data_IF_231154224055
#
_entry.id   IF_231154224055
#
_cell.length_a   1.000
_cell.length_b   1.000
_cell.length_c   1.000
_cell.angle_alpha   90.00
_cell.angle_beta   90.00
_cell.angle_gamma   90.00
#
_symmetry.space_group_name_H-M   'P 1'
#
loop_
_entity.id
_entity.type
_entity.pdbx_description
1 polymer ?
#
# COMPACT_ATOMS: atom_id res chain seq x y z
N UNK A 1 -3.51 -21.21 -9.07
CA UNK A 1 -4.00 -20.94 -7.96
C UNK A 1 -5.51 -20.50 -8.00
N UNK A 2 -6.11 -21.14 -7.00
CA UNK A 2 -7.60 -20.86 -6.78
C UNK A 2 -8.50 -19.30 -6.67
N UNK A 3 -9.44 -19.07 -6.57
CA UNK A 3 -10.28 -18.24 -5.98
C UNK A 3 -9.90 -17.80 -4.75
N UNK A 4 -9.72 -19.04 -3.78
CA UNK A 4 -9.51 -19.17 -2.36
C UNK A 4 -7.63 -18.90 -1.75
N UNK A 5 -7.08 -19.20 -2.54
CA UNK A 5 -5.41 -18.77 -2.93
C UNK A 5 -5.27 -17.45 -2.88
N UNK A 6 -5.95 -16.69 -4.00
CA UNK A 6 -6.10 -15.48 -4.70
C UNK A 6 -6.04 -14.45 -3.08
N UNK A 7 -7.48 -14.93 -2.64
CA UNK A 7 -8.28 -14.02 -1.46
C UNK A 7 -7.26 -14.14 -0.29
N UNK A 8 -7.08 -15.70 0.21
CA UNK A 8 -5.86 -15.42 0.84
C UNK A 8 -4.50 -15.14 1.32
N UNK A 9 -4.09 -14.60 -0.25
CA UNK A 9 -2.85 -14.37 -0.22
C UNK A 9 -3.00 -12.87 -0.61
N UNK A 10 -4.42 -12.44 -0.34
CA UNK A 10 -4.19 -10.73 -0.16
C UNK A 10 -4.56 -10.04 -1.34
N UNK A 11 -4.67 -11.11 -2.90
CA UNK A 11 -4.55 -10.64 -4.41
C UNK A 11 -6.13 -10.05 -4.63
N UNK A 12 -6.55 -9.67 -3.92
CA UNK A 12 -8.20 -9.15 -4.10
C UNK A 12 -8.59 -9.28 -5.35
N UNK A 13 -7.96 -8.82 -6.23
CA UNK A 13 -8.18 -8.05 -7.30
C UNK A 13 -8.19 -9.45 -8.80
N UNK A 14 -7.54 -10.15 -8.20
CA UNK A 14 -7.01 -11.32 -9.02
C UNK A 14 -8.17 -12.49 -8.58
N UNK A 15 -8.36 -12.74 -7.27
CA UNK A 15 -9.49 -12.83 -6.66
C UNK A 15 -10.92 -12.71 -7.36
N UNK A 16 -11.33 -11.59 -7.17
CA UNK A 16 -11.85 -10.85 -8.29
C UNK A 16 -12.35 -10.95 -9.65
N UNK A 17 -11.54 -11.13 -10.24
CA UNK A 17 -11.40 -11.15 -11.81
C UNK A 17 -11.63 -12.85 -12.52
N UNK A 18 -10.76 -13.22 -11.43
CA UNK A 18 -11.41 -15.00 -11.97
C UNK A 18 -12.52 -15.00 -11.34
N UNK A 19 -13.19 -14.79 -10.10
CA UNK A 19 -14.31 -15.22 -9.75
C UNK A 19 -15.84 -14.70 -10.79
N UNK A 20 -15.22 -13.57 -11.60
CA UNK A 20 -16.07 -13.13 -13.03
C UNK A 20 -15.91 -13.98 -14.19
N UNK A 21 -14.64 -14.92 -14.07
CA UNK A 21 -14.62 -15.49 -15.20
C UNK A 21 -15.25 -17.24 -14.53
N UNK A 22 -15.65 -17.58 -13.60
CA UNK A 22 -16.00 -19.31 -13.36
C UNK A 22 -17.66 -18.95 -14.24
N UNK A 23 -17.22 -20.69 -14.92
CA UNK A 23 -18.47 -20.55 -15.57
C UNK A 23 -19.47 -22.09 -15.06
N UNK A 24 -18.13 -22.90 -14.53
CA UNK A 24 -18.77 -24.27 -13.87
C UNK A 24 -19.39 -24.16 -12.74
N UNK A 25 -20.49 -25.06 -12.88
CA UNK A 25 -21.85 -25.06 -11.26
C UNK A 25 -20.54 -25.47 -10.25
N UNK A 26 -19.91 -26.29 -10.23
CA UNK A 26 -19.11 -26.33 -8.59
C UNK A 26 -18.24 -25.45 -8.17
N UNK A 27 -18.00 -24.02 -8.97
CA UNK A 27 -17.39 -22.97 -8.52
C UNK A 27 -18.29 -21.60 -8.18
N UNK A 28 -19.15 -22.01 -8.64
CA UNK A 28 -20.19 -20.78 -9.02
C UNK A 28 -20.66 -20.70 -7.83
N UNK A 29 -20.94 -20.82 -6.82
CA UNK A 29 -21.72 -20.07 -5.49
C UNK A 29 -20.70 -19.63 -4.51
N UNK A 30 -19.05 -20.05 -4.73
CA UNK A 30 -18.17 -19.22 -4.10
C UNK A 30 -17.57 -18.29 -4.75
N UNK A 31 -17.88 -17.98 -6.55
CA UNK A 31 -17.49 -17.20 -7.04
C UNK A 31 -18.19 -15.92 -6.67
N UNK A 32 -19.70 -16.27 -7.13
CA UNK A 32 -20.74 -15.36 -6.37
C UNK A 32 -20.67 -14.50 -4.73
N UNK A 33 -20.11 -15.42 -4.35
CA UNK A 33 -19.69 -14.89 -2.87
C UNK A 33 -18.81 -13.75 -2.94
N UNK A 34 -17.57 -14.26 -3.64
CA UNK A 34 -16.32 -13.22 -3.40
C UNK A 34 -17.03 -12.20 -4.43
N UNK A 35 -17.66 -12.35 -5.88
CA UNK A 35 -18.16 -11.05 -6.24
C UNK A 35 -18.85 -10.35 -5.01
N UNK A 36 -19.95 -10.62 -4.57
CA UNK A 36 -20.52 -9.85 -3.41
C UNK A 36 -19.61 -8.98 -2.85
N UNK A 37 -18.77 -9.89 -2.00
CA UNK A 37 -17.92 -9.23 -1.18
C UNK A 37 -16.77 -8.21 -1.38
N UNK A 38 -16.44 -8.70 -2.35
CA UNK A 38 -15.15 -7.47 -3.32
C UNK A 38 -16.02 -6.36 -3.86
N UNK A 39 -17.41 -6.17 -4.59
CA UNK A 39 -18.20 -5.40 -4.99
C UNK A 39 -17.52 -3.71 -4.60
N UNK A 40 -18.13 -4.40 -3.27
CA UNK A 40 -18.29 -2.91 -2.01
C UNK A 40 -16.92 -1.78 -1.78
N UNK A 41 -15.61 -2.29 -2.80
CA UNK A 41 -14.20 -2.12 -2.52
C UNK A 41 -13.81 -1.44 -3.86
N UNK A 42 -14.95 -1.46 -4.57
CA UNK A 42 -14.94 -0.80 -6.21
C UNK A 42 -13.74 -0.99 -6.72
N UNK A 43 -13.02 -1.85 -6.81
CA UNK A 43 -11.47 -1.93 -7.50
C UNK A 43 -11.48 -1.95 -9.02
N UNK A 44 -12.47 -2.01 -9.83
CA UNK A 44 -13.02 -1.44 -11.01
C UNK A 44 -12.82 0.00 -11.29
N UNK A 45 -12.66 0.83 -10.31
CA UNK A 45 -12.50 2.46 -10.18
C UNK A 45 -11.46 2.82 -9.42
N UNK A 46 -10.49 1.65 -9.45
CA UNK A 46 -8.75 2.26 -9.32
C UNK A 46 -7.96 2.74 -10.35
N UNK A 47 -7.43 3.65 -9.98
CA UNK A 47 -6.69 4.09 -11.43
C UNK A 47 -5.98 2.57 -12.33
N UNK A 48 -5.85 2.57 -13.57
CA UNK A 48 -4.88 1.41 -14.18
C UNK A 48 -3.86 2.11 -14.78
N UNK A 49 -2.74 1.21 -13.66
CA UNK A 49 -1.20 1.34 -14.58
C UNK A 49 -1.78 1.35 -16.09
N UNK A 50 -0.49 2.12 -16.50
CA UNK A 50 -0.27 2.11 -18.15
C UNK A 50 1.06 1.11 -18.55
N UNK A 51 1.04 1.23 -19.66
CA UNK A 51 2.07 0.29 -19.95
C UNK A 51 3.74 1.26 -20.36
N UNK A 52 3.73 2.10 -19.46
CA UNK A 52 4.62 3.08 -19.33
C UNK A 52 5.89 2.36 -18.22
N UNK A 53 6.77 2.61 -18.19
CA UNK A 53 7.77 1.89 -17.48
C UNK A 53 8.46 2.91 -16.33
N UNK A 54 7.69 3.46 -15.53
CA UNK A 54 7.92 4.21 -14.32
C UNK A 54 9.40 3.53 -13.26
N UNK A 55 10.43 4.33 -13.19
CA UNK A 55 11.43 4.27 -12.36
C UNK A 55 11.13 3.76 -10.93
N UNK A 56 11.05 2.65 -10.22
CA UNK A 56 10.82 2.58 -8.68
C UNK A 56 11.82 2.49 -7.72
N UNK A 57 12.27 3.56 -6.72
CA UNK A 57 12.77 3.71 -5.95
C UNK A 57 13.05 2.82 -5.02
N UNK A 58 14.47 2.39 -4.45
CA UNK A 58 14.45 1.51 -3.32
C UNK A 58 14.51 2.22 -1.95
N UNK A 59 13.76 2.01 -1.42
CA UNK A 59 14.12 2.60 0.01
C UNK A 59 15.43 2.74 0.70
N UNK A 60 15.70 3.33 1.45
CA UNK A 60 16.93 3.78 1.32
C UNK A 60 17.53 2.99 3.19
N UNK A 61 18.57 3.63 3.35
CA UNK A 61 18.80 2.95 4.63
C UNK A 61 17.99 3.85 6.13
N UNK A 62 17.96 4.97 5.87
CA UNK A 62 16.85 5.73 7.06
C UNK A 62 15.65 5.47 6.29
N UNK A 63 15.16 4.59 5.74
CA UNK A 63 13.44 4.44 5.56
C UNK A 63 13.05 5.11 4.90
N UNK A 64 13.44 6.64 4.25
CA UNK A 64 13.04 7.49 3.53
C UNK A 64 13.19 6.89 1.99
N UNK A 65 11.92 7.12 1.35
CA UNK A 65 12.31 6.75 -0.25
C UNK A 65 12.42 8.75 -0.63
N UNK A 66 13.23 8.66 -2.28
CA UNK A 66 13.47 9.91 -2.76
C UNK A 66 12.03 10.45 -2.82
N UNK A 67 10.82 9.90 -2.77
CA UNK A 67 10.02 10.97 -2.91
C UNK A 67 9.64 11.62 -1.84
N UNK A 68 10.33 11.29 -0.77
CA UNK A 68 9.91 12.39 0.40
C UNK A 68 10.80 13.33 0.85
N UNK A 69 12.17 13.38 -0.15
CA UNK A 69 12.98 14.28 0.16
C UNK A 69 12.30 15.87 0.50
N UNK A 70 11.78 16.27 -0.58
CA UNK A 70 10.85 17.96 -0.06
C UNK A 70 10.09 17.47 0.96
N UNK A 71 9.25 16.77 1.83
CA UNK A 71 9.21 16.55 3.44
C UNK A 71 9.78 17.26 4.28
N UNK A 72 11.41 16.69 3.75
CA UNK A 72 11.93 16.69 4.89
C UNK A 72 12.64 18.39 4.94
N UNK A 73 12.67 18.50 3.97
CA UNK A 73 12.67 20.51 3.00
C UNK A 73 12.16 21.27 4.14
N UNK A 74 10.69 21.01 3.62
CA UNK A 74 9.48 21.70 4.38
C UNK A 74 9.54 21.69 5.33
N UNK A 75 9.77 21.04 6.13
CA UNK A 75 9.56 20.32 7.57
C UNK A 75 10.57 20.89 8.38
N UNK A 76 11.75 21.16 7.75
CA UNK A 76 12.89 22.16 8.63
C UNK A 76 12.72 23.18 8.10
N UNK A 77 11.82 24.42 7.95
CA UNK A 77 11.43 25.56 7.62
C UNK A 77 10.41 25.57 8.84
N UNK A 78 11.64 26.94 9.66
CA UNK A 78 11.07 27.46 11.19
C UNK A 78 10.38 28.86 10.86
N UNK A 79 10.16 29.75 10.12
CA UNK A 79 9.72 30.54 9.34
C UNK A 79 8.60 30.75 9.03
N UNK A 80 7.32 30.98 9.52
CA UNK A 80 6.48 30.28 9.24
C UNK A 80 5.28 31.00 7.91
N UNK A 81 6.23 32.49 7.86
CA UNK A 81 5.60 33.20 6.02
C UNK A 81 6.42 31.79 5.01
N UNK A 82 7.42 31.84 5.27
CA UNK A 82 8.23 31.07 4.46
C UNK A 82 7.70 29.63 4.27
N UNK A 83 7.40 28.97 5.16
CA UNK A 83 6.63 27.82 5.21
C UNK A 83 5.50 27.74 4.67
N UNK A 84 4.36 28.77 5.10
CA UNK A 84 2.62 29.40 4.04
C UNK A 84 3.28 29.28 2.95
N UNK A 85 4.14 29.94 2.19
CA UNK A 85 4.68 29.68 1.06
C UNK A 85 4.96 28.78 0.50
N UNK A 86 5.44 27.83 0.82
CA UNK A 86 5.50 26.38 0.60
C UNK A 86 4.89 25.88 0.57
N UNK A 87 4.09 25.75 1.57
CA UNK A 87 2.27 25.38 0.74
C UNK A 87 1.86 25.81 0.00
N UNK A 88 1.58 26.79 -0.40
CA UNK A 88 1.13 27.72 -1.49
C UNK A 88 1.51 27.20 -3.17
N UNK A 89 2.58 26.97 -2.78
CA UNK A 89 3.66 26.65 -3.98
C UNK A 89 3.39 25.01 -4.48
N UNK A 90 2.87 24.27 -3.51
CA UNK A 90 2.92 22.76 -3.60
C UNK A 90 1.03 22.76 -4.13
N UNK A 91 0.66 23.84 -3.55
CA UNK A 91 -1.20 23.53 -3.92
C UNK A 91 -0.95 24.06 -5.52
N UNK A 92 -0.27 25.13 -5.89
CA UNK A 92 -0.35 25.66 -7.05
C UNK A 92 -0.17 24.48 -7.86
N UNK A 93 1.15 23.78 -7.51
CA UNK A 93 1.75 22.47 -8.68
C UNK A 93 0.47 21.54 -8.72
N UNK A 94 0.00 21.32 -7.47
CA UNK A 94 -1.38 20.25 -7.50
C UNK A 94 -2.20 20.47 -9.05
N UNK A 95 -2.35 21.86 -8.88
CA UNK A 95 -3.25 22.75 -9.72
C UNK A 95 -2.98 22.61 -11.63
N UNK A 96 -1.43 22.98 -11.40
CA UNK A 96 -1.04 23.51 -12.69
C UNK A 96 -0.04 22.61 -13.04
N UNK A 97 0.56 21.81 -12.72
CA UNK A 97 1.41 20.86 -12.81
C UNK A 97 1.21 19.81 -14.13
N UNK A 98 2.43 19.56 -14.33
CA UNK A 98 2.00 18.07 -14.74
C UNK A 98 1.45 17.07 -14.59
N UNK A 99 1.01 15.63 -14.78
CA UNK A 99 0.64 14.77 -14.01
C UNK A 99 1.84 14.35 -13.17
N UNK A 100 3.14 14.22 -13.51
CA UNK A 100 4.20 13.95 -12.72
C UNK A 100 4.43 14.65 -11.54
N UNK A 101 4.45 15.80 -12.11
CA UNK A 101 4.60 17.26 -10.60
C UNK A 101 3.39 17.80 -9.61
N UNK A 102 2.44 16.93 -10.21
CA UNK A 102 0.74 16.67 -9.46
C UNK A 102 0.88 15.83 -8.68
N UNK A 103 1.39 14.44 -8.92
CA UNK A 103 1.53 13.65 -8.26
C UNK A 103 2.88 13.46 -7.06
N UNK A 104 3.77 14.29 -7.32
CA UNK A 104 5.05 14.44 -6.46
C UNK A 104 4.35 15.46 -5.27
N UNK A 105 3.36 16.34 -5.94
CA UNK A 105 3.02 18.03 -5.04
C UNK A 105 2.06 16.98 -4.08
N UNK A 106 1.09 16.08 -4.88
CA UNK A 106 -0.28 15.40 -3.54
C UNK A 106 0.79 14.67 -2.70
N UNK A 107 1.88 13.56 -3.03
CA UNK A 107 2.57 12.61 -2.51
C UNK A 107 2.97 13.64 -1.10
N UNK A 108 3.95 14.46 -1.45
CA UNK A 108 4.60 15.83 -0.06
C UNK A 108 3.78 16.25 0.58
N UNK A 109 2.20 17.01 -0.15
CA UNK A 109 1.10 16.98 0.64
C UNK A 109 0.43 16.27 2.11
N UNK A 110 0.53 15.19 1.32
CA UNK A 110 0.09 13.61 1.87
C UNK A 110 0.55 13.24 3.09
N UNK A 111 2.27 13.18 3.44
CA UNK A 111 3.11 13.54 4.03
C UNK A 111 3.17 13.75 5.05
N UNK A 112 3.07 15.34 4.63
CA UNK A 112 3.11 16.94 5.41
C UNK A 112 1.85 16.56 6.46
N UNK A 113 0.76 15.75 5.90
CA UNK A 113 -0.51 15.77 6.57
C UNK A 113 -0.63 14.75 7.79
N UNK A 114 0.43 13.66 7.29
CA UNK A 114 0.56 13.05 7.74
C UNK A 114 1.45 12.75 8.99
N UNK A 115 2.64 13.61 8.75
CA UNK A 115 3.42 14.70 10.05
C UNK A 115 2.40 14.86 11.15
N UNK A 116 1.76 15.61 10.63
CA UNK A 116 0.42 16.56 11.17
C UNK A 116 -0.29 15.89 11.57
N UNK A 117 -0.67 14.43 12.06
CA UNK A 117 -1.46 13.64 12.61
C UNK A 117 -3.32 13.66 11.84
N UNK A 118 -3.31 14.76 10.71
CA UNK A 118 -4.21 14.50 10.00
C UNK A 118 -4.70 13.21 8.88
N UNK A 119 -5.07 12.13 9.11
CA UNK A 119 -4.73 10.60 8.76
C UNK A 119 -5.87 10.74 7.25
N UNK A 120 -7.21 11.04 7.19
CA UNK A 120 -7.88 11.10 6.14
C UNK A 120 -7.30 12.20 5.11
N UNK A 121 -6.88 13.46 5.24
CA UNK A 121 -6.39 14.23 4.68
C UNK A 121 -4.86 13.68 3.77
N UNK A 122 -4.33 13.22 4.52
CA UNK A 122 -2.86 12.33 3.96
C UNK A 122 -3.52 10.98 2.89
N UNK A 123 -4.54 9.85 3.49
CA UNK A 123 -4.80 9.56 2.52
C UNK A 123 -5.16 9.46 1.05
N UNK A 124 -6.24 10.88 1.14
CA UNK A 124 -6.76 11.81 0.13
C UNK A 124 -5.66 12.02 -0.67
N UNK A 125 -4.71 12.39 0.21
CA UNK A 125 -3.53 13.30 -1.08
C UNK A 125 -2.82 12.30 -1.61
N UNK A 126 -2.68 11.14 -0.59
CA UNK A 126 -1.97 9.73 -1.82
C UNK A 126 -3.20 9.19 -2.92
N UNK A 127 -4.23 9.11 -2.64
CA UNK A 127 -4.98 8.75 -3.48
C UNK A 127 -5.18 9.81 -4.71
N UNK A 128 -5.13 11.20 -4.52
CA UNK A 128 -4.73 11.61 -5.96
C UNK A 128 -3.40 11.88 -6.51
N UNK A 129 -2.14 11.58 -5.73
CA UNK A 129 -1.10 11.06 -6.16
C UNK A 129 -0.83 9.86 -6.98
N UNK A 130 -1.47 9.01 -6.50
CA UNK A 130 -2.46 7.85 -7.54
C UNK A 130 -2.86 7.93 -8.77
N UNK A 131 -3.90 8.69 -8.50
CA UNK A 131 -4.84 9.07 -9.85
C UNK A 131 -4.15 9.87 -10.95
N UNK A 132 -3.10 10.67 -10.34
CA UNK A 132 -2.19 11.57 -11.21
C UNK A 132 -1.07 10.41 -12.18
N UNK A 133 -0.54 9.36 -11.09
CA UNK A 133 0.57 8.71 -11.81
C UNK A 133 0.19 7.19 -11.12
N UNK A 134 -0.15 6.51 -11.77
CA UNK A 134 -0.81 4.90 -11.13
C UNK A 134 0.35 4.36 -12.13
N UNK A 135 1.51 4.55 -11.87
CA UNK A 135 2.66 3.70 -12.70
C UNK A 135 3.95 3.69 -11.24
N UNK A 136 3.49 4.42 -10.22
CA UNK A 136 4.88 4.81 -8.93
C UNK A 136 4.07 3.87 -7.92
N UNK A 137 4.63 2.79 -7.49
CA UNK A 137 4.75 1.96 -6.49
C UNK A 137 4.49 2.62 -4.99
N UNK A 138 5.22 3.64 -4.73
CA UNK A 138 5.90 4.53 -3.45
C UNK A 138 4.00 4.90 -3.17
N UNK A 139 3.43 5.79 -4.24
CA UNK A 139 2.26 6.14 -3.91
C UNK A 139 0.80 5.25 -3.69
N UNK A 140 1.12 3.95 -4.27
CA UNK A 140 0.08 3.01 -3.50
C UNK A 140 0.51 2.77 -1.87
N UNK A 141 2.14 1.86 -2.29
CA UNK A 141 2.23 1.38 -1.06
C UNK A 141 2.05 2.27 -0.02
N UNK A 142 2.28 3.21 0.24
CA UNK A 142 2.25 4.24 1.18
C UNK A 142 0.75 4.79 1.41
N UNK A 143 0.23 4.53 0.79
CA UNK A 143 -1.31 4.77 0.97
C UNK A 143 -1.96 3.15 1.19
N UNK A 144 -1.41 2.52 0.90
CA UNK A 144 -1.76 1.23 1.93
C UNK A 144 -1.31 0.80 3.03
N UNK A 145 -0.06 1.45 3.26
CA UNK A 145 0.57 1.33 4.61
C UNK A 145 -0.38 2.23 5.15
N UNK A 146 -0.27 3.37 5.11
CA UNK A 146 -1.16 4.46 5.70
C UNK A 146 -2.22 4.37 6.49
N UNK A 147 -3.47 3.72 5.38
CA UNK A 147 -5.02 2.77 5.49
C UNK A 147 -4.58 2.19 6.86
N UNK A 148 -3.80 0.91 6.62
CA UNK A 148 -3.61 -0.33 7.79
C UNK A 148 -2.92 0.49 9.31
N UNK A 149 -2.53 0.94 9.22
CA UNK A 149 -1.77 1.97 10.76
C UNK A 149 -2.83 2.27 11.30
N UNK A 150 -3.57 3.24 10.54
CA UNK A 150 -4.93 4.30 11.02
C UNK A 150 -6.42 3.70 11.00
N UNK A 151 -6.40 2.27 10.94
CA UNK A 151 -7.92 2.28 11.10
C UNK A 151 -8.91 2.14 9.82
N UNK A 152 -8.00 2.40 8.93
CA UNK A 152 -9.29 1.78 7.55
C UNK A 152 -9.30 0.42 7.00
N UNK A 153 -10.66 -0.25 6.53
CA UNK A 153 -10.71 -1.31 6.39
C UNK A 153 -9.23 -2.21 5.73
N UNK A 154 -9.14 -3.37 6.64
CA UNK A 154 -8.24 -4.20 5.62
C UNK A 154 -7.82 -4.35 4.19
N UNK A 155 -8.99 -4.85 3.82
CA UNK A 155 -9.40 -4.92 2.51
C UNK A 155 -9.00 -4.11 1.64
N UNK A 156 -9.63 -2.89 2.22
CA UNK A 156 -9.26 -1.77 1.06
C UNK A 156 -7.51 -1.60 0.82
N UNK A 157 -6.62 -1.43 2.36
CA UNK A 157 -5.10 -1.15 2.15
C UNK A 157 -4.59 -2.41 1.20
N UNK A 158 -5.38 -3.63 1.17
CA UNK A 158 -4.55 -4.80 0.29
C UNK A 158 -5.08 -4.57 -0.91
N UNK A 159 -6.05 -4.26 -1.58
CA UNK A 159 -5.88 -3.46 -2.55
C UNK A 159 -4.99 -2.39 -2.90
N UNK A 160 -4.80 -1.75 -2.33
CA UNK A 160 -3.26 -0.91 -2.48
C UNK A 160 -1.75 -1.29 -2.40
N UNK A 161 -1.98 -2.12 -1.83
CA UNK A 161 -0.59 -3.00 -1.49
C UNK A 161 -0.38 -3.67 -2.65
N UNK A 162 -1.50 -4.86 -3.12
CA UNK A 162 -1.36 -5.65 -4.13
C UNK A 162 -0.86 -4.82 -5.24
N UNK A 163 -1.54 -3.45 -5.62
CA UNK A 163 -1.09 -2.48 -6.88
C UNK A 163 0.39 -2.16 -6.45
N UNK A 164 0.71 -1.84 -5.49
CA UNK A 164 2.03 -1.63 -5.00
C UNK A 164 3.22 -2.68 -5.39
N UNK A 165 2.88 -3.73 -5.09
CA UNK A 165 3.70 -4.95 -5.14
C UNK A 165 3.75 -6.01 -6.82
N UNK A 166 2.56 -5.02 -7.59
CA UNK A 166 2.65 -5.39 -9.07
C UNK A 166 3.70 -4.56 -9.55
N UNK A 167 3.84 -3.11 -9.40
CA UNK A 167 4.58 -2.21 -9.93
C UNK A 167 5.92 -2.51 -9.52
N UNK A 168 5.91 -2.69 -8.24
CA UNK A 168 7.17 -3.23 -7.86
C UNK A 168 7.42 -4.21 -6.29
N UNK A 169 7.96 -5.76 -7.41
CA UNK A 169 7.61 -7.18 -6.78
C UNK A 169 8.86 -7.07 -6.20
N UNK A 170 9.73 -6.41 -5.69
CA UNK A 170 11.30 -6.61 -5.45
C UNK A 170 10.59 -5.51 -4.47
N UNK A 171 9.75 -4.83 -3.91
CA UNK A 171 10.04 -4.15 -3.07
C UNK A 171 9.71 -4.87 -1.72
N UNK A 172 10.63 -5.38 -0.73
CA UNK A 172 10.67 -6.04 0.77
C UNK A 172 9.24 -5.09 1.50
N UNK A 173 9.57 -3.53 1.68
CA UNK A 173 8.27 -3.01 2.40
C UNK A 173 6.70 -3.16 2.34
N UNK A 174 6.36 -3.05 0.65
CA UNK A 174 4.85 -3.33 0.43
C UNK A 174 4.80 -4.94 0.79
N UNK A 175 5.74 -6.59 0.72
CA UNK A 175 5.38 -7.48 0.93
C UNK A 175 5.42 -7.09 2.53
N UNK A 176 6.06 -6.84 2.92
CA UNK A 176 5.99 -6.20 4.56
C UNK A 176 4.63 -5.94 5.10
N UNK A 177 4.73 -5.16 4.51
CA UNK A 177 2.89 -4.17 5.28
C UNK A 177 1.70 -5.32 4.93
N UNK A 178 2.04 -5.73 3.44
CA UNK A 178 0.79 -7.14 3.35
C UNK A 178 0.51 -7.62 4.67
N UNK A 179 2.01 -8.55 4.76
CA UNK A 179 1.71 -9.45 5.56
C UNK A 179 1.24 -9.03 7.03
N UNK A 180 1.43 -7.56 7.22
CA UNK A 180 0.79 -7.19 8.54
C UNK A 180 -0.47 -7.00 8.37
N UNK A 181 -1.05 -6.64 7.31
CA UNK A 181 -2.76 -6.95 6.45
C UNK A 181 -3.28 -8.52 7.22
N UNK A 182 -2.39 -8.62 6.62
CA UNK A 182 -2.94 -10.72 6.81
C UNK A 182 -2.92 -11.14 7.92
N UNK A 183 -1.80 -10.67 8.93
CA UNK A 183 -1.98 -10.92 10.03
C UNK A 183 -3.64 -10.28 11.05
N UNK A 184 -3.65 -9.05 10.56
CA UNK A 184 -4.87 -8.73 11.20
C UNK A 184 -5.93 -9.31 10.87
N UNK A 185 -6.30 -9.66 9.77
CA UNK A 185 -7.06 -10.46 8.86
C UNK A 185 -7.20 -11.74 9.99
N UNK A 186 -5.77 -12.57 9.65
CA UNK A 186 -6.16 -13.85 10.60
C UNK A 186 -6.77 -13.59 12.28
N UNK A 187 -6.44 -13.16 12.66
CA UNK A 187 -6.85 -12.17 14.37
C UNK A 187 -7.85 -11.95 13.95
N UNK A 188 -8.80 -10.91 13.66
CA UNK A 188 -10.00 -10.81 13.08
C UNK A 188 -10.91 -11.68 12.94
N UNK A 189 -10.65 -12.30 11.88
CA UNK A 189 -11.65 -13.37 11.21
C UNK A 189 -11.57 -14.67 11.45
N UNK A 190 -10.55 -15.09 12.32
CA UNK A 190 -9.94 -16.30 13.23
C UNK A 190 -9.75 -17.12 11.96
N UNK A 191 -9.43 -17.26 10.85
CA UNK A 191 -9.01 -17.49 9.45
C UNK A 191 -7.45 -17.78 9.67
N UNK A 192 -7.28 -19.21 9.72
CA UNK A 192 -6.20 -19.51 9.75
C UNK A 192 -4.82 -19.68 7.84
N UNK A 193 -5.76 -19.49 7.16
CA UNK A 193 -5.19 -19.60 5.88
C UNK A 193 -4.79 -17.81 5.64
N UNK A 194 -4.57 -17.14 6.14
CA UNK A 194 -3.95 -15.75 6.37
C UNK A 194 -3.35 -15.73 6.74
N UNK A 195 -2.70 -16.41 8.31
CA UNK A 195 -1.79 -16.38 9.26
C UNK A 195 -0.68 -16.99 8.29
N UNK A 196 -0.83 -18.36 7.44
CA UNK A 196 -0.30 -19.19 6.40
C UNK A 196 0.90 -18.35 5.49
N UNK A 197 -0.34 -17.96 4.66
CA UNK A 197 0.15 -16.65 3.76
C UNK A 197 0.73 -15.27 4.35
N UNK A 198 0.53 -14.94 5.47
CA UNK A 198 1.53 -14.10 6.02
C UNK A 198 2.95 -14.53 6.26
N UNK A 199 2.89 -15.61 6.33
CA UNK A 199 4.48 -16.44 6.98
C UNK A 199 4.99 -16.05 5.66
N UNK A 200 4.31 -17.01 4.84
CA UNK A 200 5.42 -16.90 3.57
C UNK A 200 5.19 -15.46 2.90
N UNK A 201 4.41 -14.22 3.05
CA UNK A 201 4.90 -13.80 2.53
C UNK A 201 6.10 -12.42 3.16
N UNK A 202 6.05 -12.96 4.45
CA UNK A 202 6.70 -12.24 5.73
C UNK A 202 8.53 -12.94 4.85
N UNK A 203 8.16 -14.19 4.87
CA UNK A 203 9.61 -15.10 4.00
C UNK A 203 10.36 -14.64 2.94
N UNK A 204 9.32 -13.82 1.85
CA UNK A 204 9.58 -13.30 0.61
C UNK A 204 10.20 -11.64 1.00
N UNK A 205 9.41 -10.89 1.78
CA UNK A 205 9.91 -9.87 2.49
C UNK A 205 10.86 -9.70 2.38
N UNK A 206 11.73 -11.04 3.57
CA UNK A 206 12.79 -10.66 4.11
C UNK A 206 13.90 -11.06 3.00
N UNK A 207 13.61 -12.10 2.06
CA UNK A 207 14.68 -12.42 0.96
C UNK A 207 14.71 -11.04 0.14
N UNK A 208 13.93 -10.42 -0.25
CA UNK A 208 13.83 -9.28 -0.83
C UNK A 208 14.86 -7.94 -0.22
N UNK A 209 15.09 -7.84 1.03
CA UNK A 209 15.80 -6.59 1.54
C UNK A 209 17.10 -6.67 1.07
N UNK A 210 17.51 -5.77 0.58
CA UNK A 210 18.98 -5.41 0.13
C UNK A 210 20.08 -4.87 1.32
N UNK A 211 21.23 -4.88 1.09
CA UNK A 211 22.21 -4.94 2.04
C UNK A 211 22.09 -3.84 2.92
N UNK A 212 21.29 -2.30 2.77
CA UNK A 212 21.73 -1.66 3.64
C UNK A 212 20.29 -1.21 4.48
N UNK A 213 19.24 -1.93 4.13
CA UNK A 213 17.55 -2.22 4.59
C UNK A 213 17.64 -2.94 6.09
N UNK A 214 19.00 -2.40 6.76
CA UNK A 214 19.30 -3.31 8.39
C UNK A 214 17.45 -3.35 9.13
N UNK A 215 17.30 -1.82 9.21
CA UNK A 215 16.65 -1.94 9.94
C UNK A 215 15.22 -2.53 9.79
N UNK A 216 14.67 -2.24 8.47
CA UNK A 216 13.40 -2.96 7.60
C UNK A 216 13.66 -4.65 8.21
N UNK A 217 14.69 -5.11 7.43
CA UNK A 217 14.98 -6.42 8.20
C UNK A 217 14.55 -6.95 9.52
N UNK A 218 15.54 -6.21 10.13
CA UNK A 218 15.14 -6.56 11.47
C UNK A 218 13.57 -6.31 11.96
N UNK A 219 13.17 -5.82 11.72
CA UNK A 219 11.50 -5.61 11.68
C UNK A 219 10.84 -6.60 11.22
N UNK A 220 10.62 -7.36 9.94
CA UNK A 220 10.21 -8.32 9.46
C UNK A 220 10.73 -9.69 10.30
N UNK A 221 11.96 -9.66 10.65
CA UNK A 221 12.54 -10.95 12.08
C UNK A 221 11.10 -10.82 12.69
N UNK A 222 11.45 -9.66 13.18
CA UNK A 222 10.59 -9.65 14.70
C UNK A 222 8.94 -9.67 14.50
N UNK A 223 8.42 -9.67 13.41
CA UNK A 223 7.23 -9.65 12.88
C UNK A 223 7.09 -11.72 12.74
N UNK A 224 8.13 -12.09 12.38
CA UNK A 224 8.10 -13.83 11.97
C UNK A 224 8.42 -13.97 13.30
N UNK A 225 9.21 -13.74 14.39
CA UNK A 225 9.19 -14.43 15.63
C UNK A 225 8.08 -13.95 16.79
N UNK A 226 7.74 -13.02 16.46
CA UNK A 226 6.38 -12.19 17.10
C UNK A 226 4.97 -13.25 16.45
N UNK A 227 4.56 -13.75 15.12
CA UNK A 227 3.04 -13.59 14.70
C UNK A 227 2.82 -14.49 14.94
N UNK A 228 3.17 -15.62 15.40
CA UNK A 228 1.90 -16.25 16.48
C UNK A 228 1.40 -15.73 17.89
N UNK A 229 2.14 -14.69 18.66
CA UNK A 229 1.58 -14.32 19.63
C UNK A 229 0.30 -13.25 19.28
N UNK A 230 0.23 -12.48 17.87
CA UNK A 230 -0.75 -11.86 17.54
C UNK A 230 -2.09 -12.16 17.70
N UNK A 231 -2.00 -13.54 17.26
CA UNK A 231 -3.53 -14.60 16.95
C UNK A 231 -4.12 -14.94 18.36
N UNK A 232 -3.16 -15.12 19.84
CA UNK A 232 -3.57 -15.77 20.58
C UNK A 232 -3.73 -15.14 22.16
N UNK A 233 -3.18 -13.44 21.43
CA UNK A 233 -3.58 -12.28 22.68
C UNK A 233 -5.29 -11.86 22.93
#
# INVERSE_FOLDING_TARGET
MSMDDYFYNGELMKCYELAKQVTNEEDKVLAQKYIRLLEEYEYDRYPKPTAHIEVQHVERADESYPESDLVVEIRAIKDEEAFAKRIQQLEEVAKTGTSADKAQSFFTQGELFLFAHHYNESVHCFQQAVKQNPNKAVYWGITGQTMHRFGWMPFDALGYLEQAIQLDPTNPRWKWNKALVLIQLAKDLQMAPFMANAALTLEDALASCGEEQKSLKAAIQNTIDNMDSYVFS
#
